data_IF_994810243146
#
_entry.id   IF_994810243146
#
_cell.length_a   1.000
_cell.length_b   1.000
_cell.length_c   1.000
_cell.angle_alpha   90.00
_cell.angle_beta   90.00
_cell.angle_gamma   90.00
#
_symmetry.space_group_name_H-M   'P 1'
#
loop_
_entity.id
_entity.type
_entity.pdbx_description
1 polymer ?
#
# COMPACT_ATOMS: atom_id res chain seq x y z
N UNK A 1 2.61 15.00 -9.46
CA UNK A 1 1.15 14.47 -9.12
C UNK A 1 1.05 13.08 -10.00
N UNK A 2 0.84 12.28 -9.56
CA UNK A 2 0.13 10.86 -10.30
C UNK A 2 0.90 10.17 -10.86
N UNK A 3 2.49 10.21 -10.11
CA UNK A 3 3.38 9.08 -9.66
C UNK A 3 3.42 8.27 -8.74
N UNK A 4 2.76 8.64 -7.78
CA UNK A 4 2.28 7.07 -6.49
C UNK A 4 1.84 6.21 -6.96
N UNK A 5 1.67 5.13 -6.29
CA UNK A 5 1.36 3.63 -6.32
C UNK A 5 1.26 3.22 -5.26
N UNK A 6 0.16 1.71 -5.34
CA UNK A 6 0.30 0.99 -3.78
C UNK A 6 0.05 0.13 -5.10
N UNK A 7 0.91 -1.22 -4.37
CA UNK A 7 0.58 -2.63 -5.27
C UNK A 7 0.06 -3.73 -4.64
N UNK A 8 -1.16 -4.56 -4.78
CA UNK A 8 -1.68 -5.74 -3.95
C UNK A 8 -0.68 -6.89 -4.99
N UNK A 9 0.30 -7.63 -3.75
CA UNK A 9 0.11 -8.90 -4.42
C UNK A 9 -0.90 -10.20 -3.98
N UNK A 10 -1.18 -10.87 -4.60
CA UNK A 10 -1.76 -12.14 -4.45
C UNK A 10 -2.07 -13.12 -5.35
N UNK A 11 -2.96 -14.32 -5.16
CA UNK A 11 -3.67 -15.15 -6.28
C UNK A 11 -4.27 -14.26 -7.28
N UNK A 12 -4.16 -14.90 -8.55
CA UNK A 12 -4.67 -14.18 -9.78
C UNK A 12 -5.74 -15.04 -9.60
N UNK A 13 -7.16 -14.02 -10.18
CA UNK A 13 -8.55 -14.16 -10.67
C UNK A 13 -9.07 -14.42 -8.89
N UNK A 14 -8.34 -13.84 -7.78
CA UNK A 14 -9.22 -13.45 -6.48
C UNK A 14 -9.80 -12.36 -6.76
N UNK A 15 -11.21 -12.89 -5.43
CA UNK A 15 -11.61 -11.61 -5.76
C UNK A 15 -11.51 -10.54 -4.63
N UNK A 16 -10.41 -9.26 -4.78
CA UNK A 16 -10.86 -8.64 -4.11
C UNK A 16 -11.70 -7.17 -3.50
N UNK A 17 -12.77 -7.49 -4.30
CA UNK A 17 -14.01 -6.62 -3.87
C UNK A 17 -14.09 -5.55 -2.77
N UNK A 18 -14.79 -4.83 -2.54
CA UNK A 18 -14.38 -4.18 -0.96
C UNK A 18 -13.48 -4.14 0.03
N UNK A 19 -12.61 -5.07 -0.41
CA UNK A 19 -11.05 -4.53 0.13
C UNK A 19 -10.48 -2.88 0.09
N UNK A 20 -10.11 -3.62 1.47
CA UNK A 20 -9.79 -1.55 1.43
C UNK A 20 -8.21 -0.88 2.33
N UNK A 21 -7.66 -0.43 1.53
CA UNK A 21 -6.32 0.05 1.83
C UNK A 21 -6.21 1.61 2.77
N UNK A 22 -6.15 1.27 4.14
CA UNK A 22 -6.33 2.16 4.61
C UNK A 22 -4.60 2.95 5.40
N UNK A 23 -4.33 4.47 5.29
CA UNK A 23 -3.42 5.07 5.57
C UNK A 23 -3.50 5.60 6.54
N UNK A 24 -2.39 5.52 7.80
CA UNK A 24 -2.24 5.62 9.03
C UNK A 24 -1.25 6.49 9.20
N UNK A 25 -1.11 7.56 10.07
CA UNK A 25 -0.51 8.50 10.48
C UNK A 25 0.86 7.57 11.49
N UNK A 26 2.09 7.86 11.08
CA UNK A 26 2.82 7.38 12.27
C UNK A 26 3.17 8.13 13.38
N UNK A 27 3.04 9.14 13.13
CA UNK A 27 2.99 9.96 14.75
C UNK A 27 2.37 9.73 15.76
N UNK A 28 0.56 9.76 15.54
CA UNK A 28 -0.24 9.46 16.39
C UNK A 28 -1.65 7.51 15.94
N UNK A 29 -0.95 7.33 15.04
CA UNK A 29 -1.43 6.20 14.91
C UNK A 29 -3.21 6.28 14.05
N UNK A 30 -3.34 7.50 13.92
CA UNK A 30 -4.86 7.77 13.06
C UNK A 30 -5.07 7.81 11.69
N UNK A 31 -5.74 7.08 11.08
CA UNK A 31 -6.11 6.92 9.90
C UNK A 31 -6.65 8.36 9.31
N UNK A 32 -5.80 8.19 8.50
CA UNK A 32 -5.54 9.77 7.51
C UNK A 32 -6.73 9.53 6.48
N UNK A 33 -6.49 8.76 5.97
CA UNK A 33 -7.25 8.15 4.66
C UNK A 33 -7.59 7.10 4.34
N UNK A 34 -8.12 6.65 3.13
CA UNK A 34 -8.62 5.27 3.05
C UNK A 34 -8.94 5.29 0.84
N UNK A 35 -8.48 4.30 0.75
CA UNK A 35 -8.82 4.23 -0.64
C UNK A 35 -10.19 2.38 -0.53
N UNK A 36 -11.04 2.40 -1.03
CA UNK A 36 -12.00 0.68 -1.02
C UNK A 36 -11.94 0.55 -2.82
N UNK A 37 -11.56 -0.69 -2.67
CA UNK A 37 -11.83 -1.44 -4.05
C UNK A 37 -12.66 -1.29 -4.55
N UNK A 38 -13.22 -1.03 -5.77
CA UNK A 38 -14.61 -1.26 -6.59
C UNK A 38 -15.33 -2.47 -6.49
N UNK A 39 -16.21 -2.51 -6.85
CA UNK A 39 -17.10 -3.74 -7.16
C UNK A 39 -16.81 -4.57 -7.99
N UNK A 40 -16.65 -5.63 -7.54
CA UNK A 40 -15.72 -6.68 -9.02
C UNK A 40 -14.21 -6.67 -8.95
N UNK A 41 -13.87 -6.19 -8.04
CA UNK A 41 -11.97 -5.90 -8.33
C UNK A 41 -11.66 -7.62 -8.71
N UNK A 42 -11.21 -7.79 -9.18
CA UNK A 42 -10.52 -9.06 -9.42
C UNK A 42 -8.89 -8.91 -9.86
N UNK A 43 -8.21 -9.89 -8.56
CA UNK A 43 -6.48 -9.84 -8.65
C UNK A 43 -6.65 -10.04 -10.56
N UNK A 44 -5.25 -9.34 -11.16
CA UNK A 44 -5.16 -10.08 -12.37
C UNK A 44 -4.62 -11.19 -12.62
N UNK A 45 -4.15 -11.71 -14.06
CA UNK A 45 -3.89 -12.69 -14.32
C UNK A 45 -2.19 -12.95 -14.01
N UNK A 46 -1.51 -11.56 -13.21
CA UNK A 46 -0.35 -12.14 -13.13
C UNK A 46 0.09 -11.51 -11.69
N UNK A 47 -1.08 -11.32 -10.62
CA UNK A 47 -0.80 -11.37 -9.58
C UNK A 47 -0.79 -10.31 -8.74
N UNK A 48 -0.94 -8.84 -9.89
CA UNK A 48 -0.34 -7.80 -9.12
C UNK A 48 -1.56 -6.73 -9.29
N UNK A 49 -2.29 -6.28 -8.61
CA UNK A 49 -3.16 -5.15 -8.31
C UNK A 49 -2.78 -3.82 -7.99
N UNK A 50 -2.44 -2.86 -9.12
CA UNK A 50 -1.93 -1.58 -8.79
C UNK A 50 -3.17 -0.42 -8.86
N UNK A 51 -2.91 -0.07 -7.65
CA UNK A 51 -3.67 1.47 -7.17
C UNK A 51 -2.69 2.60 -7.65
N UNK A 52 -3.00 3.20 -8.75
CA UNK A 52 -2.13 5.02 -8.75
C UNK A 52 -3.22 6.14 -8.54
N UNK A 53 -2.15 6.83 -7.89
CA UNK A 53 -2.68 8.59 -8.24
C UNK A 53 -3.08 8.88 -8.80
N UNK A 54 -4.17 9.78 -8.86
CA UNK A 54 -4.28 10.55 -9.98
C UNK A 54 -3.71 11.93 -10.14
N UNK A 55 -3.79 12.59 -11.38
CA UNK A 55 -3.09 13.97 -11.48
C UNK A 55 -4.12 14.74 -10.82
N UNK A 56 -3.78 15.69 -10.65
CA UNK A 56 -4.69 16.81 -9.58
C UNK A 56 -5.46 17.86 -10.49
N UNK A 57 -5.22 17.66 -11.75
CA UNK A 57 -6.40 18.54 -12.69
C UNK A 57 -7.43 16.95 -13.02
N UNK A 58 -7.42 16.24 -12.72
CA UNK A 58 -8.46 14.69 -13.18
C UNK A 58 -8.18 13.27 -12.64
N UNK A 59 -9.30 13.20 -11.99
CA UNK A 59 -9.55 11.81 -11.12
C UNK A 59 -9.25 10.74 -12.19
N UNK A 60 -8.75 10.88 -13.11
CA UNK A 60 -9.00 9.56 -14.19
C UNK A 60 -7.52 9.19 -15.30
N UNK A 61 -6.42 10.32 -14.48
CA UNK A 61 -5.40 10.29 -15.35
C UNK A 61 -4.14 10.03 -14.49
N UNK A 62 -3.48 9.47 -14.66
CA UNK A 62 -1.86 9.12 -14.03
C UNK A 62 -0.52 9.30 -14.78
N UNK A 63 0.63 9.05 -13.99
CA UNK A 63 1.43 8.47 -14.80
C UNK A 63 1.84 6.93 -15.19
N UNK A 64 1.48 6.30 -14.00
CA UNK A 64 1.09 5.12 -13.98
C UNK A 64 0.65 4.36 -14.89
N UNK A 65 1.08 3.72 -16.10
CA UNK A 65 0.75 2.91 -16.91
C UNK A 65 0.18 1.84 -17.08
N UNK A 66 0.67 0.83 -15.92
CA UNK A 66 -0.04 -0.63 -15.75
C UNK A 66 -1.09 -0.40 -14.75
N UNK A 67 -1.52 0.97 -14.35
CA UNK A 67 -2.68 0.95 -13.55
C UNK A 67 -4.02 0.17 -13.55
N UNK A 68 -4.49 -0.40 -12.86
CA UNK A 68 -5.88 -1.22 -12.42
C UNK A 68 -6.93 -0.32 -11.89
N UNK A 69 -6.59 0.59 -11.02
CA UNK A 69 -7.33 1.30 -10.48
C UNK A 69 -6.45 2.85 -10.21
N UNK A 70 -7.33 3.74 -10.63
CA UNK A 70 -6.87 4.90 -10.44
C UNK A 70 -7.87 5.57 -9.24
N UNK A 71 -7.35 6.40 -8.23
CA UNK A 71 -7.98 7.02 -7.13
C UNK A 71 -7.37 8.70 -6.92
N UNK A 72 -7.93 9.03 -6.14
CA UNK A 72 -6.98 10.14 -5.33
C UNK A 72 -6.20 10.36 -3.94
N UNK A 73 -5.16 9.73 -3.70
CA UNK A 73 -4.47 9.83 -2.21
C UNK A 73 -3.03 10.43 -2.03
N UNK A 74 -2.68 11.26 -0.96
CA UNK A 74 -1.29 11.70 -1.07
C UNK A 74 -1.52 11.19 0.88
N UNK A 75 -0.99 10.20 0.82
CA UNK A 75 -0.31 9.29 2.24
C UNK A 75 0.90 10.53 2.81
N UNK A 76 0.84 10.87 4.16
CA UNK A 76 2.33 11.24 4.96
C UNK A 76 3.49 10.82 4.29
N UNK A 77 4.46 11.71 4.04
CA UNK A 77 5.80 11.68 3.76
C UNK A 77 6.78 11.18 4.83
N UNK A 78 6.26 9.98 5.90
CA UNK A 78 6.25 9.52 6.96
C UNK A 78 7.00 10.00 8.25
N UNK A 79 7.32 9.37 9.37
CA UNK A 79 7.07 7.83 9.25
C UNK A 79 4.89 7.72 9.38
N UNK A 80 5.06 6.25 8.75
CA UNK A 80 3.78 5.94 8.58
C UNK A 80 3.03 4.34 8.13
N UNK A 81 1.82 4.03 8.14
CA UNK A 81 1.78 2.75 8.24
C UNK A 81 0.55 2.66 7.21
N UNK A 82 0.74 1.36 5.90
CA UNK A 82 -0.27 1.35 5.27
C UNK A 82 -0.60 -0.18 6.00
N UNK A 83 -2.78 -0.29 5.58
CA UNK A 83 -2.64 -1.15 5.98
C UNK A 83 -3.71 -2.07 4.75
N UNK A 84 -3.91 -3.25 4.53
CA UNK A 84 -4.57 -4.28 3.81
C UNK A 84 -5.91 -4.59 4.65
N UNK A 85 -7.11 -4.09 4.61
CA UNK A 85 -7.93 -5.18 5.12
C UNK A 85 -9.05 -6.08 4.17
N UNK A 86 -9.06 -6.96 4.43
CA UNK A 86 -10.40 -7.56 3.68
C UNK A 86 -11.35 -7.14 3.74
N UNK A 87 -12.94 -7.83 2.56
CA UNK A 87 -14.16 -6.86 2.55
C UNK A 87 -14.80 -7.04 3.78
N UNK A 88 -14.64 -7.99 5.03
CA UNK A 88 -15.13 -8.04 6.37
C UNK A 88 -14.16 -7.17 7.52
N UNK A 89 -13.16 -6.60 7.27
CA UNK A 89 -12.63 -5.56 7.74
C UNK A 89 -11.29 -6.49 9.01
N UNK A 90 -11.32 -7.59 8.02
CA UNK A 90 -10.01 -8.20 8.84
C UNK A 90 -8.55 -7.65 8.19
N UNK A 91 -7.70 -7.76 9.41
CA UNK A 91 -6.03 -7.27 8.41
C UNK A 91 -5.80 -8.21 8.34
N UNK A 92 -5.10 -8.39 6.88
CA UNK A 92 -4.93 -9.19 6.21
C UNK A 92 -3.43 -9.00 5.94
N UNK A 93 -3.15 -7.79 5.85
CA UNK A 93 -0.99 -7.39 5.88
C UNK A 93 -0.66 -5.77 6.48
N UNK A 94 -0.32 -5.28 6.72
CA UNK A 94 0.49 -3.98 7.34
C UNK A 94 1.58 -3.31 6.84
N UNK A 95 2.19 -2.12 6.25
CA UNK A 95 3.60 -1.87 5.53
C UNK A 95 3.44 -0.80 6.80
N UNK A 96 4.35 -0.78 7.52
CA UNK A 96 5.02 0.29 8.50
C UNK A 96 6.36 1.12 8.02
N UNK A 97 6.41 1.78 7.82
CA UNK A 97 8.01 2.68 7.43
C UNK A 97 8.60 3.85 7.98
N UNK A 98 9.93 3.82 8.34
CA UNK A 98 10.44 4.64 9.66
C UNK A 98 10.19 4.53 10.66
N UNK A 99 10.90 5.19 11.93
CA UNK A 99 11.25 5.25 13.17
C UNK A 99 10.53 5.76 14.35
N UNK A 100 9.78 5.18 15.21
CA UNK A 100 8.94 5.58 16.05
C UNK A 100 7.27 5.62 15.74
N UNK A 101 7.01 4.56 15.17
CA UNK A 101 5.83 4.19 14.32
C UNK A 101 5.01 3.53 15.92
N UNK A 102 3.75 3.97 16.29
CA UNK A 102 3.03 3.16 17.41
C UNK A 102 3.24 1.92 16.69
N UNK A 103 3.23 0.41 17.54
CA UNK A 103 2.57 -0.82 17.28
C UNK A 103 1.57 -1.03 16.93
N UNK A 104 0.35 -0.14 17.34
CA UNK A 104 -0.75 -0.75 16.86
C UNK A 104 -1.80 0.90 16.95
N UNK A 105 -2.09 0.88 15.49
CA UNK A 105 -2.83 1.89 15.06
C UNK A 105 -4.10 2.13 15.76
N UNK A 106 -4.66 3.93 15.80
CA UNK A 106 -6.36 3.91 16.81
C UNK A 106 -7.42 3.21 16.18
N UNK A 107 -7.76 2.50 15.20
CA UNK A 107 -8.61 1.35 14.74
C UNK A 107 -8.19 0.07 15.54
N UNK A 108 -7.30 0.10 16.25
CA UNK A 108 -6.76 -1.52 16.90
C UNK A 108 -5.93 -2.43 16.24
N UNK A 109 -6.14 -2.46 15.25
CA UNK A 109 -5.10 -3.01 14.01
C UNK A 109 -3.32 -2.92 14.34
N UNK A 110 -2.73 -3.65 13.96
CA UNK A 110 -1.01 -3.37 13.97
C UNK A 110 -0.46 -2.73 12.61
N UNK A 111 0.34 -1.83 12.57
CA UNK A 111 0.52 -0.49 12.01
C UNK A 111 1.72 -1.36 11.33
N UNK A 112 2.83 -1.96 11.51
CA UNK A 112 3.62 -3.03 10.86
C UNK A 112 3.71 -4.13 11.51
N UNK A 113 4.22 -5.00 10.59
CA UNK A 113 4.68 -6.86 10.91
C UNK A 113 6.41 -6.35 11.65
N UNK A 114 6.23 -7.22 12.54
CA UNK A 114 7.84 -7.23 13.38
C UNK A 114 8.80 -6.04 14.02
N UNK A 115 9.04 -5.49 13.06
CA UNK A 115 9.73 -4.41 12.58
C UNK A 115 9.72 -3.56 11.17
N UNK A 116 9.51 -2.28 11.78
CA UNK A 116 9.32 -1.31 10.77
C UNK A 116 10.09 -1.29 9.25
N UNK A 117 9.70 -1.23 8.29
CA UNK A 117 10.97 -0.81 6.96
C UNK A 117 11.17 0.41 6.96
N UNK A 118 12.29 0.45 6.17
CA UNK A 118 13.36 1.80 5.84
C UNK A 118 12.53 2.37 5.47
N UNK A 119 12.92 3.92 6.04
CA UNK A 119 12.02 5.17 5.61
C UNK A 119 13.12 5.57 4.10
N UNK A 120 12.24 5.79 3.09
CA UNK A 120 12.80 5.68 1.81
C UNK A 120 13.22 7.28 1.48
N UNK A 121 13.83 8.03 0.43
CA UNK A 121 13.42 9.51 -0.17
C UNK A 121 12.25 9.41 -1.29
N UNK A 122 11.83 10.48 -1.32
CA UNK A 122 10.96 10.38 -2.69
C UNK A 122 11.91 10.07 -3.91
N UNK A 123 10.90 9.11 -4.79
CA UNK A 123 11.35 8.82 -6.10
C UNK A 123 11.86 7.80 -5.79
N UNK A 124 11.88 6.88 -4.10
CA UNK A 124 12.28 5.48 -4.16
C UNK A 124 10.78 4.80 -3.71
N UNK A 125 10.93 3.88 -4.27
CA UNK A 125 9.68 2.65 -3.21
C UNK A 125 10.03 1.92 -2.38
N UNK A 126 9.17 1.27 -1.30
CA UNK A 126 9.45 0.08 -1.07
C UNK A 126 8.67 -1.20 -1.57
N UNK A 127 9.11 -2.12 -1.85
CA UNK A 127 9.02 -3.62 -2.40
C UNK A 127 9.12 -4.41 -1.64
N UNK A 128 8.35 -5.66 -1.76
CA UNK A 128 8.25 -6.60 -0.94
C UNK A 128 9.22 -7.66 -2.06
N UNK A 129 9.77 -8.59 -1.04
CA UNK A 129 10.99 -8.88 -2.28
C UNK A 129 10.45 -10.66 -2.16
N UNK A 130 10.04 -11.02 -3.64
CA UNK A 130 9.37 -11.98 -4.33
C UNK A 130 7.78 -12.45 -3.33
N UNK A 131 7.60 -11.13 -3.28
CA UNK A 131 6.12 -11.63 -2.34
C UNK A 131 6.80 -12.23 -0.94
N UNK A 132 7.18 -12.48 -0.35
CA UNK A 132 7.94 -13.03 0.55
C UNK A 132 7.69 -12.42 1.90
N UNK A 133 6.51 -13.37 2.64
CA UNK A 133 6.19 -12.44 3.99
C UNK A 133 7.21 -13.23 4.96
N UNK A 134 7.80 -12.95 6.05
CA UNK A 134 8.30 -13.11 7.06
C UNK A 134 7.48 -12.68 8.31
N UNK A 135 6.32 -11.92 8.36
CA UNK A 135 6.01 -11.34 9.27
C UNK A 135 6.80 -10.36 10.00
N UNK A 136 7.62 -9.18 8.99
CA UNK A 136 8.55 -8.63 9.43
C UNK A 136 8.45 -7.28 8.21
N UNK A 137 8.16 -6.91 8.28
CA UNK A 137 8.28 -5.49 7.60
C UNK A 137 9.89 -4.85 6.81
N UNK A 138 10.49 -4.89 8.03
CA UNK A 138 12.13 -4.65 8.18
C UNK A 138 13.05 -5.85 7.02
N UNK A 139 12.58 -6.98 7.01
CA UNK A 139 13.33 -8.11 5.91
C UNK A 139 12.53 -8.25 4.72
N UNK A 140 11.24 -8.04 4.71
CA UNK A 140 10.45 -8.37 3.50
C UNK A 140 10.49 -7.39 2.74
N UNK A 141 10.34 -5.88 2.92
CA UNK A 141 10.74 -4.88 2.17
C UNK A 141 12.11 -4.20 1.94
N UNK A 142 12.27 -3.69 0.57
CA UNK A 142 13.59 -2.86 0.22
C UNK A 142 13.45 -1.78 -0.43
N UNK A 143 14.39 -0.94 -0.30
CA UNK A 143 14.03 0.00 -1.08
C UNK A 143 14.06 -0.67 -2.49
N UNK A 144 13.60 0.08 -3.75
CA UNK A 144 13.75 -0.02 -5.21
C UNK A 144 13.91 1.83 -5.30
N UNK A 145 15.30 1.95 -5.97
CA UNK A 145 15.71 2.88 -6.37
C UNK A 145 14.72 4.04 -8.02
N UNK A 146 14.50 2.71 -8.57
CA UNK A 146 13.62 2.87 -9.83
C UNK A 146 12.41 1.88 -9.77
N UNK A 147 10.92 2.48 -8.95
CA UNK A 147 9.72 2.39 -9.16
C UNK A 147 9.74 1.51 -10.16
N UNK A 148 9.01 0.62 -10.07
CA UNK A 148 8.71 -0.71 -11.30
C UNK A 148 6.74 -1.21 -10.73
N UNK A 149 6.31 -0.06 -11.06
CA UNK A 149 4.86 -0.51 -10.72
C UNK A 149 4.11 -1.54 -11.73
N UNK A 150 3.27 -2.71 -11.55
CA UNK A 150 3.19 -3.77 -12.42
C UNK A 150 3.97 -4.96 -12.44
N UNK A 151 5.14 -4.75 -11.90
CA UNK A 151 6.49 -5.34 -11.94
C UNK A 151 6.87 -6.04 -10.92
N UNK A 152 7.03 -7.18 -10.37
CA UNK A 152 8.23 -7.55 -9.51
C UNK A 152 9.35 -8.33 -9.69
#
# INVERSE_FOLDING_TARGET
DGNLFIELFGDSDSDITDYEVLFINGADGKVTARIKLPKNSIMPEDGIFVIADSKTSSSTTTNIIESDLIDNFDPQNGPDCVQLLDNSGELLDSLGYGDGLPEVAENGLECFEGQPALDVPAGVSLTRTQGIDTDNNSVDFISQDTPTPGLI
#
